data_IF_289364434408
#
_entry.id   IF_289364434408
#
_cell.length_a   1.000
_cell.length_b   1.000
_cell.length_c   1.000
_cell.angle_alpha   90.00
_cell.angle_beta   90.00
_cell.angle_gamma   90.00
#
_symmetry.space_group_name_H-M   'P 1'
#
loop_
_entity.id
_entity.type
_entity.pdbx_description
1 polymer ?
#
# COMPACT_ATOMS: atom_id res chain seq x y z
N UNK A 1 5.93 17.54 2.63
CA UNK A 1 4.69 17.83 3.64
C UNK A 1 4.34 16.32 5.00
N UNK A 2 4.55 16.24 5.86
CA UNK A 2 4.31 15.01 6.68
C UNK A 2 3.67 15.28 7.78
N UNK A 3 2.41 14.58 7.68
CA UNK A 3 1.36 14.72 8.74
C UNK A 3 2.04 13.55 9.93
N UNK A 4 2.25 13.93 11.03
CA UNK A 4 2.88 13.71 12.41
C UNK A 4 1.40 12.88 13.11
N UNK A 5 0.81 12.32 11.79
CA UNK A 5 -0.61 11.20 12.89
C UNK A 5 -0.52 9.78 12.33
N UNK A 6 -0.99 9.27 12.73
CA UNK A 6 -1.71 7.72 12.05
C UNK A 6 -2.68 7.71 11.13
N UNK A 7 -2.22 7.10 9.78
CA UNK A 7 -3.72 7.13 8.85
C UNK A 7 -4.10 5.60 8.58
N UNK A 8 -5.08 5.75 8.43
CA UNK A 8 -5.73 4.56 7.74
C UNK A 8 -5.45 4.32 6.63
N UNK A 9 -4.93 3.38 5.38
CA UNK A 9 -4.71 3.17 4.47
C UNK A 9 -5.65 1.78 3.48
N UNK A 10 -6.15 2.27 2.86
CA UNK A 10 -7.17 1.15 2.25
C UNK A 10 -6.68 0.88 0.42
N UNK A 11 -6.02 -0.05 0.74
CA UNK A 11 -5.73 -0.30 -1.26
C UNK A 11 -6.15 -1.07 -1.54
N UNK A 12 -6.74 -0.82 -3.35
CA UNK A 12 -7.36 -1.67 -3.90
C UNK A 12 -7.12 -2.09 -5.61
N UNK A 13 -8.00 -2.99 -6.43
CA UNK A 13 -7.06 -2.63 -7.61
C UNK A 13 -7.01 -1.33 -8.63
N UNK A 14 -8.11 -0.93 -7.89
CA UNK A 14 -8.42 0.71 -9.10
C UNK A 14 -7.89 1.85 -7.90
N UNK A 15 -7.57 2.05 -7.04
CA UNK A 15 -7.15 2.73 -6.27
C UNK A 15 -6.78 2.87 -4.79
N UNK A 16 -6.69 3.80 -3.85
CA UNK A 16 -6.49 3.72 -2.74
C UNK A 16 -7.12 5.10 -2.17
N UNK A 17 -7.74 4.54 -0.29
CA UNK A 17 -8.25 5.51 0.54
C UNK A 17 -7.11 5.73 1.43
N UNK A 18 -7.19 6.87 1.90
CA UNK A 18 -6.87 7.72 2.90
C UNK A 18 -7.46 8.09 3.46
N UNK A 19 -7.73 7.75 5.00
CA UNK A 19 -8.49 7.95 6.61
C UNK A 19 -7.63 8.93 6.53
N UNK A 20 -8.23 9.81 7.17
CA UNK A 20 -7.58 10.96 8.17
C UNK A 20 -8.37 11.52 9.00
N UNK A 21 -7.66 11.41 10.70
CA UNK A 21 -8.16 11.67 11.56
C UNK A 21 -9.00 13.07 11.78
N UNK A 22 -9.69 13.13 12.72
CA UNK A 22 -10.44 14.58 13.05
C UNK A 22 -9.52 15.51 13.15
N UNK A 23 -10.15 16.81 11.98
CA UNK A 23 -9.22 18.00 12.49
C UNK A 23 -8.23 18.52 11.48
N UNK A 24 -7.63 16.87 11.10
CA UNK A 24 -6.61 16.93 9.61
C UNK A 24 -6.99 17.25 8.42
N UNK A 25 -6.43 18.59 7.80
CA UNK A 25 -6.72 18.66 6.39
C UNK A 25 -5.21 18.51 5.97
N UNK A 26 -5.42 18.12 4.82
CA UNK A 26 -4.25 17.94 3.55
C UNK A 26 -4.48 18.34 2.33
N UNK A 27 -3.48 19.20 2.01
CA UNK A 27 -3.19 19.47 0.96
C UNK A 27 -3.06 19.06 -0.29
N UNK A 28 -4.06 18.48 -1.21
CA UNK A 28 -3.74 17.11 -1.97
C UNK A 28 -2.97 17.30 -3.53
N UNK A 29 -3.04 18.99 -3.25
CA UNK A 29 -2.18 19.31 -4.80
C UNK A 29 -0.90 19.09 -4.00
N UNK A 30 -0.36 20.21 -3.48
CA UNK A 30 0.64 20.04 -2.68
C UNK A 30 1.57 18.35 -2.40
N UNK A 31 0.30 17.44 -2.03
CA UNK A 31 0.71 15.95 -1.56
C UNK A 31 1.50 15.67 -3.12
N UNK A 32 0.58 15.64 -4.08
CA UNK A 32 0.76 14.62 -5.24
C UNK A 32 2.26 15.45 -5.97
N UNK A 33 2.33 16.90 -6.06
CA UNK A 33 3.38 17.44 -6.37
C UNK A 33 4.71 17.45 -5.68
N UNK A 34 4.87 16.69 -4.19
CA UNK A 34 5.33 16.70 -3.59
C UNK A 34 6.86 15.21 -3.61
N UNK A 35 6.43 14.59 -4.32
CA UNK A 35 7.02 13.28 -5.04
C UNK A 35 7.07 13.46 -6.37
N UNK A 36 8.53 13.44 -6.69
CA UNK A 36 9.41 13.32 -7.82
C UNK A 36 9.85 11.89 -8.04
N UNK A 37 9.90 11.85 -9.60
CA UNK A 37 10.03 10.32 -10.16
C UNK A 37 11.66 9.88 -9.86
N UNK A 38 12.72 10.51 -9.69
CA UNK A 38 13.86 10.44 -9.65
C UNK A 38 13.78 9.98 -7.70
N UNK A 39 12.94 10.55 -7.05
CA UNK A 39 13.14 10.34 -5.57
C UNK A 39 12.03 9.13 -4.96
N UNK A 40 10.91 8.95 -6.01
CA UNK A 40 10.48 8.28 -5.37
C UNK A 40 10.47 6.69 -4.65
N UNK A 41 11.94 5.75 -5.50
CA UNK A 41 12.49 5.01 -5.37
C UNK A 41 13.17 4.94 -3.93
N UNK A 42 14.33 5.51 -3.76
CA UNK A 42 14.48 5.98 -2.18
C UNK A 42 13.44 6.23 -1.09
N UNK A 43 12.45 6.98 -1.00
CA UNK A 43 11.02 7.31 -0.46
C UNK A 43 10.56 5.79 -0.11
N UNK A 44 10.44 4.97 -1.20
CA UNK A 44 9.30 3.77 -1.52
C UNK A 44 10.82 2.96 -0.66
N UNK A 45 11.41 2.81 -0.91
CA UNK A 45 12.38 1.98 -0.07
C UNK A 45 12.62 2.14 1.83
N UNK A 46 13.18 3.41 1.94
CA UNK A 46 12.76 4.04 3.47
C UNK A 46 11.10 3.67 3.74
N UNK A 47 10.46 3.70 3.33
CA UNK A 47 8.59 3.89 3.50
C UNK A 47 8.52 2.38 4.15
N UNK A 48 8.89 1.34 2.82
CA UNK A 48 8.89 -0.02 3.25
C UNK A 48 9.81 -1.08 4.19
N UNK A 49 11.26 -0.52 4.59
CA UNK A 49 12.04 -1.49 4.88
C UNK A 49 11.46 -1.47 6.93
N UNK A 50 10.47 -1.40 7.34
CA UNK A 50 10.17 -1.51 8.59
C UNK A 50 8.72 -2.60 8.71
N UNK A 51 8.07 -2.58 7.07
CA UNK A 51 6.90 -3.56 7.12
C UNK A 51 6.78 -4.81 6.94
N UNK A 52 5.75 -5.47 6.98
CA UNK A 52 5.68 -6.78 7.16
C UNK A 52 5.74 -7.49 5.59
N UNK A 53 5.89 -6.41 4.42
CA UNK A 53 5.85 -6.89 3.28
C UNK A 53 7.34 -7.46 3.07
N UNK A 54 8.73 -6.33 3.70
CA UNK A 54 10.22 -6.96 3.62
C UNK A 54 10.27 -7.91 4.68
N UNK A 55 9.53 -7.74 5.96
CA UNK A 55 9.91 -9.00 6.63
C UNK A 55 9.52 -10.16 5.90
N UNK A 56 8.28 -10.67 5.56
CA UNK A 56 8.21 -11.87 4.61
C UNK A 56 8.98 -12.05 3.37
N UNK A 57 9.50 -10.94 2.91
CA UNK A 57 9.77 -11.12 1.53
C UNK A 57 11.53 -11.44 1.76
N UNK A 58 12.30 -11.17 3.13
CA UNK A 58 13.25 -11.52 3.76
C UNK A 58 13.31 -13.11 4.13
N UNK A 59 12.40 -13.58 4.83
CA UNK A 59 12.44 -15.10 5.29
C UNK A 59 12.44 -15.65 3.79
N UNK A 60 11.67 -15.48 2.75
CA UNK A 60 11.73 -16.25 1.45
C UNK A 60 13.33 -16.02 0.84
N UNK A 61 13.96 -14.91 1.05
CA UNK A 61 15.59 -14.51 0.11
C UNK A 61 16.50 -15.14 1.35
N UNK A 62 16.24 -15.26 2.76
CA UNK A 62 17.23 -15.88 3.55
C UNK A 62 17.05 -17.63 3.51
N UNK A 63 15.80 -17.95 3.25
CA UNK A 63 15.81 -19.23 3.07
C UNK A 63 16.20 -19.60 1.49
N UNK A 64 16.20 -19.45 0.59
CA UNK A 64 16.85 -19.37 -0.63
C UNK A 64 18.18 -19.28 -0.65
N UNK A 65 19.21 -18.41 0.27
CA UNK A 65 20.03 -17.84 0.34
C UNK A 65 20.88 -19.03 1.62
N UNK A 66 20.27 -19.88 1.79
CA UNK A 66 20.55 -21.30 2.90
C UNK A 66 20.73 -20.73 4.34
N UNK A 67 20.66 -19.33 4.57
CA UNK A 67 20.37 -19.04 5.92
C UNK A 67 19.51 -19.55 7.49
N UNK A 68 18.71 -20.02 6.56
CA UNK A 68 17.59 -20.73 7.07
C UNK A 68 17.73 -22.41 7.06
N UNK A 69 18.18 -23.02 8.35
CA UNK A 69 18.34 -23.99 7.89
C UNK A 69 16.56 -24.99 8.14
N UNK A 70 16.69 -25.68 7.28
CA UNK A 70 15.41 -26.09 6.76
C UNK A 70 15.24 -27.87 7.68
N UNK A 71 16.90 -28.31 7.45
CA UNK A 71 17.18 -29.57 7.72
C UNK A 71 17.74 -29.55 9.45
N UNK A 72 17.88 -30.19 10.67
CA UNK A 72 18.77 -29.89 11.18
C UNK A 72 19.06 -31.83 12.21
N UNK A 73 20.44 -32.50 11.97
CA UNK A 73 20.76 -33.26 12.14
C UNK A 73 20.35 -34.44 11.07
N UNK A 74 20.03 -34.26 9.98
CA UNK A 74 18.83 -35.26 9.66
C UNK A 74 17.38 -35.35 10.04
N UNK A 75 16.78 -34.27 10.52
CA UNK A 75 15.81 -34.32 10.81
C UNK A 75 15.04 -32.96 10.22
N UNK A 76 14.02 -32.77 9.78
CA UNK A 76 13.43 -31.49 9.18
C UNK A 76 12.83 -30.32 10.72
N UNK A 77 13.31 -29.31 10.07
CA UNK A 77 12.77 -28.17 11.39
C UNK A 77 11.36 -27.37 10.93
N UNK A 78 10.87 -27.74 11.81
CA UNK A 78 9.25 -27.36 12.05
C UNK A 78 9.12 -25.55 11.01
N UNK A 79 8.22 -25.32 10.27
CA UNK A 79 8.10 -24.10 9.48
C UNK A 79 8.18 -23.31 11.12
N UNK A 80 7.65 -23.08 12.03
CA UNK A 80 7.44 -22.56 12.84
C UNK A 80 8.57 -21.73 13.68
N UNK A 81 9.58 -22.74 13.53
CA UNK A 81 11.05 -22.94 13.98
C UNK A 81 11.32 -22.20 12.66
N UNK A 82 11.18 -22.43 11.36
CA UNK A 82 12.51 -21.75 10.49
C UNK A 82 11.74 -19.86 10.42
N UNK A 83 10.58 -20.08 10.39
CA UNK A 83 9.92 -18.17 10.66
C UNK A 83 11.07 -17.74 12.11
N UNK A 84 10.98 -18.27 12.93
CA UNK A 84 11.33 -17.66 13.88
C UNK A 84 12.71 -17.17 14.03
N UNK A 85 13.52 -18.39 13.52
CA UNK A 85 15.07 -17.76 13.01
C UNK A 85 15.13 -16.97 12.12
N UNK A 86 14.35 -16.85 10.95
CA UNK A 86 14.73 -16.00 9.67
C UNK A 86 13.71 -14.68 10.39
N UNK A 87 13.42 -14.13 11.71
CA UNK A 87 12.59 -13.09 12.16
C UNK A 87 13.75 -12.74 12.98
N UNK A 88 14.36 -13.88 13.53
CA UNK A 88 15.84 -13.24 14.80
C UNK A 88 16.74 -12.86 13.38
N UNK A 89 17.00 -13.54 12.51
CA UNK A 89 18.18 -13.33 11.43
C UNK A 89 18.01 -11.72 11.28
N UNK A 90 16.83 -11.37 10.67
CA UNK A 90 16.72 -10.20 10.39
C UNK A 90 17.21 -9.16 10.98
N UNK A 91 16.58 -9.36 12.16
CA UNK A 91 17.06 -8.70 13.79
C UNK A 91 18.37 -7.93 13.21
N UNK A 92 19.14 -9.41 13.39
CA UNK A 92 20.53 -8.76 13.15
C UNK A 92 21.11 -8.15 12.23
N UNK A 93 20.89 -8.98 10.90
CA UNK A 93 21.33 -8.39 9.84
C UNK A 93 20.54 -6.56 9.55
N UNK A 94 19.42 -6.38 9.78
CA UNK A 94 19.20 -4.95 9.67
C UNK A 94 20.19 -3.76 10.40
N UNK A 95 20.85 -4.02 11.13
CA UNK A 95 22.04 -3.18 11.73
C UNK A 95 23.19 -3.37 10.83
N UNK A 96 23.59 -4.47 9.28
CA UNK A 96 24.62 -4.56 8.70
C UNK A 96 24.40 -3.79 7.73
N UNK A 97 25.43 -3.11 7.33
CA UNK A 97 24.63 -2.13 5.93
C UNK A 97 25.43 -2.77 5.11
N UNK A 98 24.46 -2.85 3.95
CA UNK A 98 24.39 -3.52 2.78
C UNK A 98 24.50 -4.79 2.34
N UNK A 99 23.84 -5.31 3.27
CA UNK A 99 23.77 -6.51 3.77
C UNK A 99 23.43 -7.40 2.53
N UNK A 100 23.75 -8.34 1.70
CA UNK A 100 22.65 -8.71 0.56
C UNK A 100 21.50 -8.87 0.67
N UNK A 101 21.48 -10.35 1.08
CA UNK A 101 20.00 -10.86 1.46
C UNK A 101 19.16 -9.76 1.99
N UNK A 102 19.47 -8.96 2.47
CA UNK A 102 17.88 -7.66 2.95
C UNK A 102 17.91 -6.79 1.77
N UNK A 103 19.46 -6.32 0.66
CA UNK A 103 18.99 -5.64 -0.07
C UNK A 103 18.12 -6.26 -1.37
N UNK A 104 18.67 -7.40 -1.69
CA UNK A 104 17.33 -8.58 -2.75
C UNK A 104 16.38 -8.49 -1.85
N UNK A 105 15.54 -8.62 -0.73
CA UNK A 105 14.35 -8.70 -0.46
C UNK A 105 14.25 -7.58 -0.28
N UNK A 106 14.77 -6.19 -0.20
CA UNK A 106 13.50 -5.04 -0.28
C UNK A 106 13.84 -4.87 -1.71
N UNK A 107 15.09 -5.26 -2.70
CA UNK A 107 14.38 -5.12 -4.20
C UNK A 107 13.10 -6.10 -5.38
N UNK A 108 13.41 -7.05 -4.35
CA UNK A 108 11.98 -8.05 -4.79
C UNK A 108 10.52 -7.37 -4.27
N UNK A 109 10.60 -6.39 -2.99
CA UNK A 109 9.81 -5.92 -2.67
C UNK A 109 9.26 -4.68 -3.79
N UNK A 110 10.31 -4.11 -3.94
CA UNK A 110 10.44 -2.32 -4.81
C UNK A 110 9.78 -2.78 -5.93
N UNK A 111 10.40 -3.37 -6.63
CA UNK A 111 10.30 -3.89 -7.87
C UNK A 111 9.30 -5.29 -8.55
N UNK A 112 8.93 -6.35 -7.74
CA UNK A 112 8.47 -7.82 -8.42
C UNK A 112 6.78 -7.06 -7.21
N UNK A 113 6.73 -7.38 -5.86
CA UNK A 113 5.21 -6.58 -5.57
C UNK A 113 4.82 -5.58 -5.50
N UNK A 114 5.32 -4.07 -5.87
CA UNK A 114 5.03 -2.65 -5.95
C UNK A 114 5.37 -2.09 -7.33
N UNK A 115 6.21 -2.46 -8.43
CA UNK A 115 6.45 -2.37 -9.32
C UNK A 115 6.93 -0.75 -9.72
N UNK A 116 7.59 -0.35 -8.38
CA UNK A 116 8.12 0.82 -8.72
C UNK A 116 8.83 1.53 -9.99
N UNK A 117 9.36 0.22 -10.99
CA UNK A 117 9.93 1.40 -12.21
C UNK A 117 8.52 1.59 -12.75
N UNK A 118 6.95 0.71 -12.71
CA UNK A 118 6.14 1.68 -13.73
C UNK A 118 5.69 2.94 -12.83
N UNK A 119 5.84 2.61 -11.45
CA UNK A 119 5.57 3.90 -10.69
C UNK A 119 6.41 5.28 -11.02
N UNK A 120 7.65 4.97 -10.94
CA UNK A 120 8.89 6.17 -11.94
C UNK A 120 7.94 6.97 -13.29
N UNK A 121 7.53 5.85 -14.27
CA UNK A 121 7.10 6.03 -15.80
C UNK A 121 6.17 6.72 -15.39
N UNK A 122 4.84 6.17 -14.71
CA UNK A 122 4.02 7.35 -14.43
C UNK A 122 4.26 8.92 -13.83
N UNK A 123 4.81 8.74 -12.77
CA UNK A 123 5.51 9.93 -12.65
C UNK A 123 6.08 11.34 -13.55
N UNK A 124 6.59 10.68 -14.24
CA UNK A 124 8.19 11.12 -15.72
C UNK A 124 6.49 11.45 -15.82
N UNK A 125 5.87 10.94 -16.58
CA UNK A 125 4.89 11.09 -17.76
C UNK A 125 4.10 12.42 -17.26
N UNK A 126 3.49 12.68 -15.78
CA UNK A 126 2.83 13.82 -15.09
C UNK A 126 4.02 14.96 -15.40
N UNK A 127 5.31 14.79 -14.67
CA UNK A 127 6.65 15.85 -15.04
C UNK A 127 6.20 16.33 -16.42
N UNK A 128 6.24 15.43 -17.53
CA UNK A 128 5.89 16.02 -18.94
C UNK A 128 4.69 16.54 -19.19
N UNK A 129 3.70 16.44 -18.45
CA UNK A 129 2.48 16.48 -18.83
C UNK A 129 1.42 16.08 -19.68
N UNK A 130 2.48 14.73 -19.81
CA UNK A 130 1.25 14.26 -20.79
C UNK A 130 0.47 12.98 -19.50
N UNK A 131 0.48 13.33 -18.80
CA UNK A 131 -0.90 12.59 -17.34
C UNK A 131 -0.85 13.98 -16.84
N UNK A 132 -2.26 13.94 -15.89
CA UNK A 132 -2.68 15.04 -15.10
C UNK A 132 -2.95 14.61 -14.16
N UNK A 133 -3.00 15.23 -12.92
CA UNK A 133 -3.72 14.71 -11.69
C UNK A 133 -5.12 15.80 -12.14
N UNK A 134 -6.41 15.39 -11.47
CA UNK A 134 -7.72 16.32 -11.37
C UNK A 134 -8.26 16.01 -9.97
N UNK A 135 -7.78 16.91 -9.60
CA UNK A 135 -8.25 17.24 -8.14
C UNK A 135 -9.68 17.94 -7.99
N UNK A 136 -10.80 17.33 -7.48
CA UNK A 136 -12.12 17.44 -6.91
C UNK A 136 -12.78 17.83 -6.25
N UNK A 137 -13.27 19.11 -5.80
CA UNK A 137 -13.77 19.59 -4.63
C UNK A 137 -14.20 18.71 -3.80
N UNK A 138 -14.24 18.73 -2.31
CA UNK A 138 -15.17 17.87 -1.52
C UNK A 138 -16.40 17.63 -1.71
N UNK A 139 -16.98 16.35 -1.82
CA UNK A 139 -18.21 15.57 -2.15
C UNK A 139 -18.89 15.34 -0.54
N UNK A 140 -20.00 15.32 -0.17
CA UNK A 140 -20.80 14.74 0.94
C UNK A 140 -21.21 13.80 0.40
N UNK A 141 -20.89 12.80 -0.91
CA UNK A 141 -21.24 11.34 -0.88
C UNK A 141 -20.28 10.73 -2.13
N UNK A 142 -19.70 9.75 -2.03
CA UNK A 142 -18.92 8.90 -2.46
C UNK A 142 -19.09 8.94 -3.64
N UNK A 143 -18.16 9.10 -4.63
CA UNK A 143 -18.43 9.04 -6.25
C UNK A 143 -18.28 7.20 -6.51
N UNK A 144 -19.17 7.38 -7.42
CA UNK A 144 -19.84 5.62 -7.45
C UNK A 144 -18.28 4.40 -8.10
N UNK A 145 -16.93 5.47 -8.51
CA UNK A 145 -15.90 4.98 -8.44
C UNK A 145 -15.49 4.33 -7.23
N UNK A 146 -15.28 5.28 -6.02
CA UNK A 146 -15.04 4.93 -5.04
C UNK A 146 -15.95 3.88 -4.17
N UNK A 147 -17.33 3.28 -4.71
CA UNK A 147 -18.10 2.31 -3.59
C UNK A 147 -16.94 0.74 -3.45
N UNK A 148 -16.22 0.37 -4.38
CA UNK A 148 -15.54 -0.99 -3.82
C UNK A 148 -14.59 -0.65 -2.75
N UNK A 149 -13.68 0.67 -3.58
CA UNK A 149 -12.88 0.94 -2.31
C UNK A 149 -13.27 1.18 -0.76
N UNK A 150 -14.51 1.72 -0.46
CA UNK A 150 -15.30 1.84 0.42
C UNK A 150 -15.63 0.66 0.82
N UNK A 151 -16.21 -0.66 0.57
CA UNK A 151 -16.40 -1.84 1.24
C UNK A 151 -15.13 -1.92 1.45
N UNK A 152 -13.71 -2.40 0.60
CA UNK A 152 -12.57 -3.14 1.33
C UNK A 152 -12.54 -2.28 2.22
N UNK A 153 -12.65 -0.82 2.73
CA UNK A 153 -12.03 -0.62 3.70
C UNK A 153 -12.82 -0.33 4.67
N UNK A 154 -13.87 -1.27 4.40
CA UNK A 154 -15.52 -1.36 6.06
C UNK A 154 -15.60 -2.85 6.17
N UNK A 155 -14.39 -3.65 5.54
CA UNK A 155 -14.15 -4.77 5.62
C UNK A 155 -13.97 -5.73 6.69
N UNK A 156 -13.67 -4.68 7.70
CA UNK A 156 -13.13 -5.08 9.03
C UNK A 156 -14.41 -5.04 10.15
N UNK A 157 -15.41 -4.23 9.54
CA UNK A 157 -16.96 -3.87 10.37
C UNK A 157 -17.44 -4.12 10.17
N UNK A 158 -18.31 -4.45 9.01
CA UNK A 158 -19.45 -4.51 8.37
C UNK A 158 -19.23 -6.10 7.58
N UNK A 159 -20.41 -7.34 7.87
CA UNK A 159 -20.81 -8.44 7.59
C UNK A 159 -20.87 -8.35 6.15
N UNK A 160 -21.08 -9.36 5.30
CA UNK A 160 -21.00 -9.35 3.57
C UNK A 160 -22.71 -9.37 2.94
N UNK A 161 -23.63 -9.42 4.04
CA UNK A 161 -24.59 -9.24 3.84
C UNK A 161 -25.00 -7.92 3.60
N UNK A 162 -24.48 -7.06 4.86
CA UNK A 162 -24.92 -5.55 4.98
C UNK A 162 -23.75 -4.94 3.74
N UNK A 163 -22.97 -5.59 3.42
CA UNK A 163 -21.91 -4.99 1.84
C UNK A 163 -22.74 -4.54 1.05
N UNK A 164 -23.77 -5.37 0.19
CA UNK A 164 -24.79 -5.46 -0.81
C UNK A 164 -25.79 -4.17 -0.55
N UNK A 165 -26.00 -4.01 0.82
CA UNK A 165 -27.02 -2.72 1.25
C UNK A 165 -26.59 -1.78 1.21
N UNK A 166 -25.42 -1.55 1.70
CA UNK A 166 -24.57 -0.42 1.79
C UNK A 166 -24.66 0.30 0.74
N UNK A 167 -24.05 -0.78 -0.57
CA UNK A 167 -23.48 -0.51 -1.68
C UNK A 167 -25.35 -0.06 -2.68
N UNK A 168 -25.94 -1.00 -2.48
CA UNK A 168 -27.42 -0.37 -2.79
C UNK A 168 -27.91 0.92 -2.48
N UNK A 169 -27.66 1.40 -1.19
CA UNK A 169 -28.17 2.49 -0.51
C UNK A 169 -27.13 3.56 -1.13
N UNK A 170 -25.67 4.08 -1.29
CA UNK A 170 -25.32 4.56 -2.18
C UNK A 170 -25.16 4.52 -3.03
N UNK A 171 -25.96 3.76 -4.11
CA UNK A 171 -26.06 3.84 -5.56
C UNK A 171 -27.82 4.68 -5.77
N UNK A 172 -28.43 4.34 -4.76
CA UNK A 172 -29.67 4.80 -4.81
C UNK A 172 -29.37 6.51 -4.60
N UNK A 173 -28.32 6.71 -3.64
CA UNK A 173 -28.33 8.50 -2.97
C UNK A 173 -27.59 8.76 -4.24
N UNK A 174 -26.72 8.31 -4.85
CA UNK A 174 -25.95 9.12 -6.14
C UNK A 174 -26.96 9.53 -7.03
N UNK A 175 -27.95 8.12 -7.25
CA UNK A 175 -29.32 8.45 -8.39
C UNK A 175 -29.80 9.53 -8.04
N UNK A 176 -30.52 9.77 -6.99
CA UNK A 176 -31.53 10.98 -5.98
C UNK A 176 -30.70 12.20 -7.05
N UNK A 177 -29.37 12.38 -6.27
CA UNK A 177 -28.73 13.61 -6.78
C UNK A 177 -27.72 13.75 -8.09
N UNK A 178 -28.39 12.65 -8.88
CA UNK A 178 -28.04 13.04 -10.75
C UNK A 178 -29.57 13.36 -11.13
N UNK A 179 -30.34 12.73 -10.39
CA UNK A 179 -32.01 13.31 -10.97
C UNK A 179 -31.96 14.80 -10.74
N UNK A 180 -31.34 15.43 -9.55
CA UNK A 180 -32.11 16.58 -8.89
C UNK A 180 -31.06 17.60 -9.74
N UNK A 181 -30.04 17.16 -10.37
CA UNK A 181 -29.14 17.94 -11.34
C UNK A 181 -29.36 17.72 -12.74
N UNK A 182 -29.78 16.94 -13.05
CA UNK A 182 -31.07 17.01 -14.73
C UNK A 182 -30.00 16.07 -15.72
N UNK A 183 -29.04 15.51 -14.76
CA UNK A 183 -27.85 15.06 -15.48
C UNK A 183 -28.12 13.44 -16.27
N UNK A 184 -29.47 12.82 -15.78
CA UNK A 184 -29.83 11.61 -15.39
C UNK A 184 -31.67 11.14 -15.63
#
# INVERSE_FOLDING_TARGET
MRIKRNIMVTVGDSGFILTLPPGVRVDVENLVNSLRSDEIRSVLSEAVKKTELVRRRFRHCATRALMVLRNYKGHEVKVARQQMNAQILLSVVEDIPDFPVLKEAIREVLEDVMDVNNAINVLKSVELRMRRFVILPPYDLPSPFAHDLLLIGMSDVVLMEDRKELLKRLYDEVMARAREKGVA
#
